data_IF_051483826419
#
_entry.id   IF_051483826419
#
_cell.length_a   1.000
_cell.length_b   1.000
_cell.length_c   1.000
_cell.angle_alpha   90.00
_cell.angle_beta   90.00
_cell.angle_gamma   90.00
#
_symmetry.space_group_name_H-M   'P 1'
#
loop_
_entity.id
_entity.type
_entity.pdbx_description
1 polymer ?
#
# COMPACT_ATOMS: atom_id res chain seq x y z
N UNK A 1 3.72 0.25 -14.89
CA UNK A 1 3.06 0.53 -13.57
C UNK A 1 1.56 0.45 -13.65
N UNK A 2 0.97 -0.42 -13.16
CA UNK A 2 -0.01 -0.87 -13.13
C UNK A 2 -1.33 0.15 -13.32
N UNK A 3 -1.24 0.54 -11.87
CA UNK A 3 -1.68 1.99 -11.25
C UNK A 3 -1.86 2.92 -12.19
N UNK A 4 -1.19 3.40 -13.46
CA UNK A 4 -0.92 4.69 -13.94
C UNK A 4 -1.90 4.38 -15.38
N UNK A 5 -1.60 3.19 -15.49
CA UNK A 5 -2.58 2.51 -17.12
C UNK A 5 -4.16 2.41 -17.03
N UNK A 6 -4.55 1.77 -15.39
CA UNK A 6 -5.60 2.05 -15.54
C UNK A 6 -6.09 4.02 -14.75
N UNK A 7 -5.66 4.22 -14.08
CA UNK A 7 -5.84 5.51 -14.32
C UNK A 7 -5.88 6.75 -15.69
N UNK A 8 -5.03 6.26 -16.53
CA UNK A 8 -5.30 6.71 -18.09
C UNK A 8 -6.69 6.50 -18.50
N UNK A 9 -7.10 4.97 -18.28
CA UNK A 9 -8.01 4.55 -19.00
C UNK A 9 -9.59 4.65 -18.35
N UNK A 10 -10.27 5.09 -19.60
CA UNK A 10 -11.22 5.94 -19.27
C UNK A 10 -12.63 4.97 -19.11
N UNK A 11 -12.40 3.03 -19.33
CA UNK A 11 -13.29 2.70 -18.74
C UNK A 11 -13.17 2.61 -17.09
N UNK A 12 -11.70 2.36 -16.66
CA UNK A 12 -11.29 1.89 -15.28
C UNK A 12 -11.80 3.56 -14.52
N UNK A 13 -11.61 4.48 -15.03
CA UNK A 13 -11.98 5.75 -14.51
C UNK A 13 -13.38 5.82 -14.00
N UNK A 14 -14.24 4.84 -15.17
CA UNK A 14 -15.85 5.13 -14.73
C UNK A 14 -16.61 4.04 -13.93
N UNK A 15 -15.56 2.76 -13.81
CA UNK A 15 -16.04 1.65 -13.01
C UNK A 15 -15.75 1.62 -11.40
N UNK A 16 -14.50 2.89 -11.05
CA UNK A 16 -13.97 2.99 -10.14
C UNK A 16 -13.33 4.47 -9.71
N UNK A 17 -14.67 4.89 -9.81
CA UNK A 17 -14.23 6.64 -10.11
C UNK A 17 -13.20 7.37 -8.85
N UNK A 18 -13.50 6.85 -7.31
CA UNK A 18 -12.91 7.05 -6.16
C UNK A 18 -11.23 6.73 -6.09
N UNK A 19 -11.13 5.48 -6.79
CA UNK A 19 -9.97 4.97 -7.21
C UNK A 19 -8.72 5.21 -8.27
N UNK A 20 -9.31 5.85 -8.98
CA UNK A 20 -8.39 6.24 -10.21
C UNK A 20 -9.43 7.83 -10.89
N UNK A 21 -8.38 8.40 -11.85
CA UNK A 21 -8.57 9.49 -12.35
C UNK A 21 -7.98 10.55 -11.90
N UNK A 22 -6.33 10.76 -11.25
CA UNK A 22 -5.80 11.45 -10.68
C UNK A 22 -4.61 11.79 -11.43
N UNK A 23 -4.20 11.51 -12.77
CA UNK A 23 -3.47 11.41 -13.54
C UNK A 23 -4.25 12.37 -14.74
N UNK A 24 -3.27 13.70 -15.15
CA UNK A 24 -4.46 14.37 -16.00
C UNK A 24 -4.61 14.33 -17.31
N UNK A 25 -5.13 14.87 -18.57
CA UNK A 25 -5.03 14.57 -19.44
C UNK A 25 -3.93 15.62 -20.59
N UNK A 26 -3.50 16.07 -19.53
CA UNK A 26 -2.38 16.94 -20.99
C UNK A 26 -1.27 16.25 -20.63
N UNK A 27 -0.44 15.65 -22.23
CA UNK A 27 0.20 15.48 -22.07
C UNK A 27 1.86 16.00 -21.13
N UNK A 28 2.27 17.24 -21.18
CA UNK A 28 3.29 17.21 -20.17
C UNK A 28 2.91 16.96 -18.99
N UNK A 29 1.61 17.38 -18.37
CA UNK A 29 1.07 16.74 -16.80
C UNK A 29 1.43 15.19 -16.75
N UNK A 30 0.74 14.50 -17.52
CA UNK A 30 1.12 13.57 -17.36
C UNK A 30 2.56 12.46 -17.54
N UNK A 31 3.25 12.99 -18.38
CA UNK A 31 4.56 12.71 -18.46
C UNK A 31 5.25 12.57 -16.85
N UNK A 32 4.73 14.21 -16.46
CA UNK A 32 5.44 14.53 -14.82
C UNK A 32 5.23 13.86 -14.01
N UNK A 33 3.41 13.30 -14.10
CA UNK A 33 3.55 12.40 -13.21
C UNK A 33 4.42 10.91 -12.93
N UNK A 34 4.07 10.44 -14.42
CA UNK A 34 4.72 8.90 -15.01
C UNK A 34 6.17 9.34 -14.47
N UNK A 35 7.05 9.91 -14.65
CA UNK A 35 8.52 10.17 -14.30
C UNK A 35 8.41 10.28 -12.57
N UNK A 36 7.35 11.19 -11.88
CA UNK A 36 7.37 11.24 -10.34
C UNK A 36 7.09 10.02 -9.71
N UNK A 37 6.11 9.03 -10.24
CA UNK A 37 5.69 8.00 -9.56
C UNK A 37 6.97 6.99 -10.26
N UNK A 38 7.48 6.97 -11.08
CA UNK A 38 8.70 6.02 -11.48
C UNK A 38 10.08 6.40 -10.44
N UNK A 39 9.98 7.82 -10.16
CA UNK A 39 11.55 8.28 -9.27
C UNK A 39 10.93 7.80 -7.93
N UNK A 40 9.61 7.90 -7.47
CA UNK A 40 9.59 7.63 -5.86
C UNK A 40 9.67 5.73 -5.63
N UNK A 41 9.35 5.62 -6.36
CA UNK A 41 9.33 3.46 -6.82
C UNK A 41 10.96 3.15 -6.69
N UNK A 42 11.44 4.36 -7.48
CA UNK A 42 13.19 3.73 -7.07
C UNK A 42 13.77 4.33 -5.51
N UNK A 43 13.25 5.39 -5.90
CA UNK A 43 13.84 5.94 -4.46
C UNK A 43 13.62 4.77 -3.01
N UNK A 44 12.08 4.65 -2.83
CA UNK A 44 11.43 3.89 -1.82
C UNK A 44 12.38 2.63 -1.89
N UNK A 45 12.71 1.82 -2.95
CA UNK A 45 13.49 0.20 -3.60
C UNK A 45 14.74 0.81 -2.44
N UNK A 46 15.37 1.85 -2.91
CA UNK A 46 16.75 2.02 -2.78
C UNK A 46 17.10 2.39 -1.41
N UNK A 47 16.12 3.48 -0.30
CA UNK A 47 15.79 2.93 0.99
C UNK A 47 15.86 2.39 1.52
N UNK A 48 14.51 1.71 1.53
CA UNK A 48 14.98 0.03 2.06
C UNK A 48 15.63 -0.41 2.09
N UNK A 49 16.32 -0.55 0.78
CA UNK A 49 17.40 -2.02 0.60
C UNK A 49 19.03 -1.31 1.38
N UNK A 50 18.89 -0.10 1.19
CA UNK A 50 20.11 0.78 1.99
C UNK A 50 20.11 0.51 3.66
N UNK A 51 18.81 0.39 3.96
CA UNK A 51 18.20 0.30 5.36
C UNK A 51 18.69 -0.65 5.94
N UNK A 52 18.22 -2.04 5.09
CA UNK A 52 18.39 -3.01 5.42
C UNK A 52 19.65 -3.41 5.37
N UNK A 53 20.59 -3.28 4.63
CA UNK A 53 22.31 -2.97 4.15
C UNK A 53 22.66 -2.45 5.55
N UNK A 54 22.41 -1.67 5.64
CA UNK A 54 23.31 -1.01 6.63
C UNK A 54 22.55 -1.56 8.38
N UNK A 55 21.97 -2.00 8.58
CA UNK A 55 20.91 -2.79 9.74
C UNK A 55 21.87 -3.77 9.67
N UNK A 56 22.07 -4.85 8.72
CA UNK A 56 22.56 -6.22 8.71
C UNK A 56 24.11 -6.42 8.76
N UNK A 57 24.76 -5.31 8.23
CA UNK A 57 26.36 -4.81 9.05
C UNK A 57 26.84 -4.12 9.96
N UNK A 58 25.42 -3.71 10.77
CA UNK A 58 25.76 -3.04 12.10
C UNK A 58 25.70 -4.39 12.99
N UNK A 59 24.34 -5.31 13.12
CA UNK A 59 24.21 -6.20 13.85
C UNK A 59 22.91 -6.99 12.85
N UNK A 60 23.19 -7.93 13.06
CA UNK A 60 21.95 -8.75 12.12
C UNK A 60 20.61 -9.20 12.95
N UNK A 61 21.04 -9.06 14.21
CA UNK A 61 19.72 -9.14 15.23
C UNK A 61 18.97 -7.68 15.48
N UNK A 62 19.18 -6.76 15.19
CA UNK A 62 18.60 -5.80 14.90
C UNK A 62 17.70 -5.49 13.55
N UNK A 63 18.29 -6.24 12.51
CA UNK A 63 17.26 -6.27 11.21
C UNK A 63 16.16 -7.47 11.97
N UNK A 64 16.29 -8.19 12.64
CA UNK A 64 15.16 -9.42 12.84
C UNK A 64 14.49 -8.33 13.62
N UNK A 65 14.70 -8.07 14.54
CA UNK A 65 14.07 -6.77 15.63
C UNK A 65 13.15 -5.70 14.76
N UNK A 66 13.55 -5.35 13.64
CA UNK A 66 13.76 -3.94 12.76
C UNK A 66 11.96 -4.66 11.93
N UNK A 67 12.55 -5.98 11.50
CA UNK A 67 11.29 -6.53 10.55
C UNK A 67 10.12 -7.33 11.20
N UNK A 68 10.62 -7.79 12.23
CA UNK A 68 9.47 -7.89 13.64
C UNK A 68 8.46 -7.34 13.45
N UNK A 69 9.44 -5.52 13.69
CA UNK A 69 7.96 -4.58 14.19
C UNK A 69 7.97 -4.45 13.68
N UNK A 70 8.22 -3.49 12.11
CA UNK A 70 7.30 -3.06 10.70
C UNK A 70 6.37 -4.16 10.41
N UNK A 71 6.42 -5.92 10.38
CA UNK A 71 5.69 -6.50 10.42
C UNK A 71 4.16 -6.51 11.38
N UNK A 72 5.06 -6.48 12.57
CA UNK A 72 3.91 -6.25 13.67
C UNK A 72 2.80 -5.05 14.06
N UNK A 73 4.05 -4.22 13.74
CA UNK A 73 2.40 -2.90 13.60
C UNK A 73 1.65 -2.60 12.51
N UNK A 74 2.03 -3.34 11.12
CA UNK A 74 1.10 -3.22 10.20
C UNK A 74 0.08 -4.73 10.48
N UNK A 75 0.11 -5.49 11.44
CA UNK A 75 -0.92 -6.28 11.79
C UNK A 75 -1.57 -5.93 13.03
N UNK A 76 -1.03 -4.44 14.07
CA UNK A 76 -1.83 -4.33 14.79
C UNK A 76 -2.44 -3.39 14.31
N UNK A 77 -2.11 -2.40 13.37
CA UNK A 77 -2.84 -1.53 12.62
C UNK A 77 -4.16 -2.29 11.98
N UNK A 78 -4.21 -3.23 11.50
CA UNK A 78 -5.28 -3.91 10.76
C UNK A 78 -6.22 -4.73 11.73
N UNK A 79 -5.62 -4.73 12.51
CA UNK A 79 -6.24 -5.31 14.02
C UNK A 79 -7.65 -4.54 14.51
N UNK A 80 -6.73 -3.42 15.11
CA UNK A 80 -7.39 -2.13 15.64
C UNK A 80 -8.42 -1.44 14.08
N UNK A 81 -8.41 -1.67 13.00
CA UNK A 81 -9.16 -1.38 11.81
C UNK A 81 -10.03 -2.12 12.27
N UNK A 82 -9.96 -3.60 12.44
CA UNK A 82 -10.77 -4.88 12.58
C UNK A 82 -10.78 -4.73 10.81
N UNK A 83 -10.18 -4.77 9.89
CA UNK A 83 -9.90 -5.45 8.46
C UNK A 83 -8.64 -6.02 8.39
N UNK A 84 -8.82 -7.32 9.61
CA UNK A 84 -7.76 -8.37 9.29
C UNK A 84 -7.98 -9.43 8.10
N UNK A 85 -9.65 -9.80 8.15
CA UNK A 85 -10.06 -11.06 7.80
C UNK A 85 -9.90 -10.50 6.42
N UNK A 86 -9.59 -11.19 5.34
CA UNK A 86 -9.51 -11.13 3.21
C UNK A 86 -10.92 -11.11 2.87
N UNK A 87 -11.52 -10.83 2.13
CA UNK A 87 -12.67 -10.91 1.48
C UNK A 87 -13.38 -12.32 1.21
N UNK A 88 -12.70 -13.57 0.76
CA UNK A 88 -12.46 -14.38 0.72
C UNK A 88 -13.40 -14.89 2.18
N UNK A 89 -14.80 -16.10 1.72
CA UNK A 89 -15.56 -16.58 2.88
C UNK A 89 -15.31 -17.96 3.12
N UNK A 90 -14.00 -17.59 3.94
CA UNK A 90 -13.60 -19.24 4.57
C UNK A 90 -14.01 -18.91 5.75
N UNK A 91 -14.23 -20.63 6.99
CA UNK A 91 -15.14 -20.94 7.60
C UNK A 91 -13.35 -21.50 8.67
N UNK A 92 -13.71 -20.66 9.89
CA UNK A 92 -12.63 -21.45 10.81
C UNK A 92 -11.54 -20.59 10.85
N UNK A 93 -10.46 -21.94 11.43
CA UNK A 93 -8.60 -21.32 11.43
C UNK A 93 -8.37 -21.00 10.12
N UNK A 94 -8.86 -21.74 9.08
CA UNK A 94 -8.66 -21.81 7.62
C UNK A 94 -8.77 -20.34 7.33
N UNK A 95 -9.72 -19.59 7.72
CA UNK A 95 -9.59 -18.31 7.13
C UNK A 95 -8.70 -17.19 7.44
N UNK A 96 -8.06 -17.43 8.93
CA UNK A 96 -6.57 -16.57 10.21
C UNK A 96 -5.73 -17.09 9.19
N UNK A 97 -5.74 -18.58 8.85
CA UNK A 97 -3.98 -18.72 7.76
C UNK A 97 -4.62 -17.89 6.96
N UNK A 98 -5.01 -18.09 6.13
CA UNK A 98 -5.00 -17.62 4.74
C UNK A 98 -4.76 -16.01 4.76
N UNK A 99 -5.47 -15.30 5.51
CA UNK A 99 -5.50 -13.91 6.01
C UNK A 99 -4.09 -13.63 5.89
N UNK A 100 -3.98 -14.12 6.87
CA UNK A 100 -2.42 -14.00 7.67
C UNK A 100 -1.39 -14.03 6.54
N UNK A 101 -0.98 -14.93 5.71
CA UNK A 101 -0.41 -14.90 4.14
C UNK A 101 -0.82 -13.93 3.23
N UNK A 102 -1.97 -13.62 2.67
CA UNK A 102 -2.26 -12.86 1.75
C UNK A 102 -1.79 -11.51 2.58
N UNK A 103 -1.84 -11.23 3.91
CA UNK A 103 -1.72 -9.67 3.92
C UNK A 103 0.19 -9.78 4.38
N UNK A 104 0.92 -10.51 4.62
CA UNK A 104 1.96 -10.55 4.53
C UNK A 104 2.30 -10.42 3.20
N UNK A 105 2.24 -11.24 2.37
CA UNK A 105 2.48 -11.06 0.58
C UNK A 105 1.96 -9.47 0.16
N UNK A 106 0.62 -9.24 0.27
CA UNK A 106 0.74 -7.83 0.18
C UNK A 106 1.72 -6.92 0.39
N UNK A 107 2.22 -6.93 1.71
CA UNK A 107 3.10 -6.06 2.70
C UNK A 107 4.48 -5.99 1.95
N UNK A 108 4.59 -7.07 1.88
CA UNK A 108 6.18 -7.78 1.04
C UNK A 108 6.49 -7.09 0.02
N UNK A 109 5.14 -6.95 -1.19
CA UNK A 109 4.74 -6.99 -2.43
C UNK A 109 4.96 -4.97 -2.54
N UNK A 110 4.38 -4.38 -1.80
CA UNK A 110 4.47 -3.15 -1.56
C UNK A 110 5.40 -2.49 -0.55
N UNK A 111 6.36 -2.86 0.18
CA UNK A 111 7.50 -2.59 0.84
C UNK A 111 8.53 -2.28 -0.19
N UNK A 112 8.34 -4.07 -0.79
CA UNK A 112 9.68 -4.02 -2.35
C UNK A 112 9.20 -3.39 -3.93
N UNK A 113 8.20 -2.78 -4.21
CA UNK A 113 7.68 -1.98 -5.54
C UNK A 113 7.47 -0.59 -5.52
N UNK A 114 6.27 -0.88 -3.96
CA UNK A 114 5.87 0.97 -3.61
C UNK A 114 4.76 0.75 -4.66
N UNK A 115 3.94 -0.09 -4.61
CA UNK A 115 3.17 -0.57 -5.81
C UNK A 115 1.73 0.55 -5.34
N UNK A 116 1.80 1.64 -5.64
CA UNK A 116 0.38 2.51 -5.64
C UNK A 116 -0.76 2.23 -5.85
N UNK A 117 -0.87 0.63 -6.83
CA UNK A 117 -2.06 0.13 -6.92
C UNK A 117 -2.97 0.15 -5.69
N UNK A 118 -1.62 -0.90 -4.96
CA UNK A 118 -2.68 -1.54 -3.43
C UNK A 118 -3.07 -0.21 -2.26
N UNK A 119 -3.25 1.09 -2.91
CA UNK A 119 -3.69 2.20 -1.87
C UNK A 119 -4.54 2.21 -1.23
N UNK A 120 -6.01 1.15 -2.20
CA UNK A 120 -7.15 1.27 -1.48
C UNK A 120 -7.53 0.34 -0.48
N UNK A 121 -8.12 0.90 0.22
CA UNK A 121 -8.94 0.89 2.07
C UNK A 121 -8.65 -1.15 1.76
N UNK A 122 -9.30 -1.59 1.08
CA UNK A 122 -9.67 -2.79 1.28
C UNK A 122 -8.40 -4.03 1.47
N UNK A 123 -7.16 -3.44 0.81
CA UNK A 123 -5.74 -4.07 0.65
C UNK A 123 -4.58 -3.84 1.91
N UNK A 124 -3.82 -2.29 1.05
CA UNK A 124 -3.23 -1.56 2.11
C UNK A 124 -3.50 -0.78 2.73
N UNK A 125 -4.65 -0.47 2.23
CA UNK A 125 -5.12 1.52 2.43
C UNK A 125 -4.83 2.17 3.96
N UNK A 126 -4.45 3.39 3.85
CA UNK A 126 -4.77 3.83 5.20
C UNK A 126 -3.52 5.52 5.23
N UNK A 127 -3.00 4.91 6.57
CA UNK A 127 -1.46 5.67 6.99
C UNK A 127 -0.41 5.07 6.13
N UNK A 128 -0.28 4.10 5.71
CA UNK A 128 1.14 3.63 5.22
C UNK A 128 1.20 4.18 4.16
N UNK A 129 0.17 4.56 3.38
CA UNK A 129 0.46 4.91 1.81
C UNK A 129 0.32 6.82 1.55
N UNK A 130 0.81 7.53 2.98
CA UNK A 130 0.72 8.49 2.99
C UNK A 130 -1.13 9.65 2.46
N UNK A 131 -1.88 8.66 3.06
CA UNK A 131 -3.38 9.13 2.63
C UNK A 131 -4.11 9.19 4.24
N UNK A 132 -3.54 10.68 4.45
CA UNK A 132 -4.47 11.05 5.94
C UNK A 132 -5.73 11.51 5.18
N UNK A 133 -6.68 10.81 5.42
CA UNK A 133 -7.85 10.66 5.55
C UNK A 133 -8.49 10.29 6.93
N UNK A 134 -7.69 11.33 8.01
CA UNK A 134 -8.14 11.34 9.28
C UNK A 134 -8.83 12.88 9.93
N UNK A 135 -9.86 13.07 9.29
CA UNK A 135 -10.48 14.02 9.37
C UNK A 135 -11.70 14.51 8.42
N UNK A 136 -12.79 13.73 8.41
CA UNK A 136 -14.05 13.62 7.84
C UNK A 136 -14.66 12.35 8.44
N UNK A 137 -14.83 12.92 10.17
CA UNK A 137 -15.91 11.75 10.81
C UNK A 137 -16.75 13.55 10.83
N UNK A 138 -18.05 13.46 10.07
CA UNK A 138 -19.42 14.18 10.52
C UNK A 138 -19.02 14.92 9.45
N UNK A 139 -19.46 15.33 8.45
CA UNK A 139 -21.14 15.90 8.54
C UNK A 139 -22.12 15.00 7.35
N UNK A 140 -23.11 14.61 7.38
CA UNK A 140 -24.31 14.50 6.79
C UNK A 140 -24.66 15.74 7.33
N UNK A 141 -24.94 16.81 6.45
CA UNK A 141 -26.55 17.39 6.40
C UNK A 141 -25.80 18.40 5.12
N UNK A 142 -27.26 17.85 4.40
CA UNK A 142 -28.14 18.79 3.07
C UNK A 142 -27.11 18.70 1.85
#
# INVERSE_FOLDING_TARGET
>A
MISYDYDTSSEQRRKVPFQYGFIPDKALSRAICFLSMMSLSFAHVMLRTFSYALLAVTNPQWLMYYLAADMGLFFLYKIVRRDFFYFVNLKGLVRLVVSIFERIAIKLMVDFTMLVHLRGSCELGGCWFLQVKMLMGGEDEK
#
